data_IF_850755206694
#
_entry.id   IF_850755206694
#
_cell.length_a   1.000
_cell.length_b   1.000
_cell.length_c   1.000
_cell.angle_alpha   90.00
_cell.angle_beta   90.00
_cell.angle_gamma   90.00
#
_symmetry.space_group_name_H-M   'P 1'
#
loop_
_entity.id
_entity.type
_entity.pdbx_description
1 polymer ?
#
# COMPACT_ATOMS: atom_id res chain seq x y z
N UNK A 1 -6.70 -29.80 -1.62
CA UNK A 1 -6.91 -28.39 -1.24
C UNK A 1 -6.91 -27.54 0.37
N UNK A 2 -7.48 -28.02 1.27
CA UNK A 2 -7.65 -27.43 2.07
C UNK A 2 -6.58 -27.13 2.90
N UNK A 3 -5.85 -27.97 3.26
CA UNK A 3 -4.21 -27.55 4.29
C UNK A 3 -3.79 -26.58 3.35
N UNK A 4 -3.48 -26.76 1.78
CA UNK A 4 -2.48 -25.72 1.32
C UNK A 4 -3.57 -24.30 1.00
N UNK A 5 -4.78 -24.30 1.19
CA UNK A 5 -5.42 -22.89 1.48
C UNK A 5 -5.11 -22.41 2.73
N UNK A 6 -5.37 -22.89 4.30
CA UNK A 6 -4.71 -22.73 5.13
C UNK A 6 -3.22 -22.14 5.23
N UNK A 7 -2.18 -22.62 4.61
CA UNK A 7 -0.98 -22.74 5.09
C UNK A 7 -1.02 -20.98 3.56
N UNK A 8 -1.25 -20.90 2.66
CA UNK A 8 -1.15 -20.11 1.43
C UNK A 8 -1.59 -18.84 2.69
N UNK A 9 -3.07 -18.81 3.33
CA UNK A 9 -3.47 -17.64 3.84
C UNK A 9 -2.95 -17.28 4.77
N UNK A 10 -2.44 -18.17 6.11
CA UNK A 10 -1.77 -18.19 7.49
C UNK A 10 -0.05 -17.45 7.23
N UNK A 11 0.49 -18.25 5.95
CA UNK A 11 1.68 -17.20 5.68
C UNK A 11 1.54 -15.81 5.29
N UNK A 12 0.29 -15.81 4.46
CA UNK A 12 0.47 -14.66 3.47
C UNK A 12 -0.04 -13.29 4.28
N UNK A 13 -1.09 -13.95 5.59
CA UNK A 13 -1.62 -12.96 6.16
C UNK A 13 -0.20 -12.88 7.31
N UNK A 14 0.36 -13.88 8.10
CA UNK A 14 1.07 -13.29 9.30
C UNK A 14 2.41 -12.66 8.72
N UNK A 15 2.94 -12.66 7.49
CA UNK A 15 3.67 -11.80 6.67
C UNK A 15 3.39 -9.97 7.04
N UNK A 16 2.23 -10.30 6.36
CA UNK A 16 1.81 -9.06 6.31
C UNK A 16 1.41 -8.12 7.80
N UNK A 17 0.66 -8.52 8.40
CA UNK A 17 0.77 -8.13 9.64
C UNK A 17 2.15 -7.86 10.34
N UNK A 18 3.10 -8.85 10.33
CA UNK A 18 4.56 -8.55 10.73
C UNK A 18 4.97 -7.48 10.57
N UNK A 19 5.07 -7.21 8.91
CA UNK A 19 5.55 -5.96 8.39
C UNK A 19 4.90 -5.11 8.88
N UNK A 20 3.48 -4.79 8.71
CA UNK A 20 3.19 -3.74 8.95
C UNK A 20 2.91 -3.59 10.56
N UNK A 21 2.97 -4.40 11.38
CA UNK A 21 2.88 -3.56 12.78
C UNK A 21 4.40 -3.38 12.91
N UNK A 22 5.59 -3.56 12.23
CA UNK A 22 6.84 -3.42 12.26
C UNK A 22 6.93 -2.20 11.49
N UNK A 23 6.37 -1.84 10.88
CA UNK A 23 6.48 -0.52 10.18
C UNK A 23 5.52 1.01 10.82
N UNK A 24 4.34 0.58 11.75
CA UNK A 24 3.54 1.32 12.39
C UNK A 24 4.38 1.39 13.39
N UNK A 25 6.04 1.60 13.79
CA UNK A 25 6.42 2.02 15.12
C UNK A 25 7.12 2.83 14.45
N UNK A 26 7.40 3.03 12.92
CA UNK A 26 8.27 4.35 12.62
C UNK A 26 7.36 5.64 12.12
N UNK A 27 6.22 5.32 12.06
CA UNK A 27 4.94 6.19 11.49
C UNK A 27 3.95 6.85 12.83
N UNK A 28 3.49 8.51 12.10
CA UNK A 28 2.47 8.82 12.68
C UNK A 28 1.31 8.29 12.72
N UNK A 29 0.18 7.93 13.17
CA UNK A 29 -0.88 7.36 12.69
C UNK A 29 -1.56 8.22 11.68
N UNK A 30 -1.21 9.11 11.05
CA UNK A 30 -2.42 10.20 9.86
C UNK A 30 -0.86 9.64 8.71
N UNK A 31 0.74 9.23 9.06
CA UNK A 31 1.19 8.79 7.88
C UNK A 31 1.06 7.52 7.40
N UNK A 32 0.89 6.64 8.59
CA UNK A 32 -0.13 5.11 8.55
C UNK A 32 -1.15 5.19 7.63
N UNK A 33 -1.80 6.14 8.01
CA UNK A 33 -3.61 6.10 7.25
C UNK A 33 -3.20 6.81 5.49
N UNK A 34 -2.29 8.01 5.49
CA UNK A 34 -1.69 8.39 4.16
C UNK A 34 -1.20 6.63 3.16
N UNK A 35 -0.58 6.19 4.16
CA UNK A 35 0.69 5.18 3.51
C UNK A 35 -0.06 3.70 2.87
N UNK A 36 -1.68 3.50 3.74
CA UNK A 36 -2.29 2.44 3.46
C UNK A 36 -3.40 2.99 1.77
N UNK A 37 -3.24 4.15 1.59
CA UNK A 37 -3.71 4.51 0.84
C UNK A 37 -3.17 3.84 -0.70
N UNK A 38 -1.96 3.52 -0.58
CA UNK A 38 -1.22 2.88 -1.78
C UNK A 38 -1.18 1.66 -1.72
N UNK A 39 -2.06 0.86 -0.76
CA UNK A 39 -2.19 -0.93 -0.65
C UNK A 39 -3.01 -1.35 -2.39
N UNK A 40 -4.63 -0.14 -2.60
CA UNK A 40 -4.92 -0.40 -4.21
C UNK A 40 -3.89 -0.80 -4.87
N UNK A 41 -3.33 -0.01 -5.46
CA UNK A 41 -2.25 0.40 -6.46
C UNK A 41 -1.19 -0.90 -6.30
N UNK A 42 -0.97 -1.26 -5.05
CA UNK A 42 0.27 -2.16 -4.70
C UNK A 42 -0.43 -3.70 -5.72
N UNK A 43 -1.77 -3.71 -4.97
CA UNK A 43 -2.72 -5.06 -4.86
C UNK A 43 -2.92 -5.02 -7.14
N UNK A 44 -3.18 -4.03 -7.28
CA UNK A 44 -3.24 -3.98 -9.05
C UNK A 44 -1.88 -4.10 -9.47
N UNK A 45 -0.89 -3.89 -9.25
CA UNK A 45 0.70 -4.34 -9.71
C UNK A 45 1.34 -5.97 -9.87
N UNK A 46 0.35 -6.32 -8.45
CA UNK A 46 0.54 -7.43 -8.15
C UNK A 46 -0.33 -8.49 -9.17
N UNK A 47 -1.88 -7.91 -9.34
CA UNK A 47 -2.59 -8.35 -10.29
C UNK A 47 -2.22 -8.93 -11.81
N UNK A 48 -1.57 -7.29 -12.10
CA UNK A 48 -0.42 -7.55 -13.51
C UNK A 48 0.55 -8.52 -13.71
N UNK A 49 1.33 -8.58 -12.76
CA UNK A 49 2.20 -9.53 -12.65
C UNK A 49 1.73 -10.86 -12.51
N UNK A 50 0.97 -10.86 -11.67
CA UNK A 50 0.91 -12.51 -11.19
C UNK A 50 -0.77 -13.45 -11.67
N UNK A 51 -1.04 -12.19 -12.00
CA UNK A 51 -2.89 -12.89 -12.93
C UNK A 51 -2.71 -12.48 -14.24
N UNK A 52 -1.95 -11.94 -15.00
CA UNK A 52 -1.82 -11.39 -16.40
C UNK A 52 -3.18 -10.48 -16.56
N UNK A 53 -3.43 -9.74 -15.37
CA UNK A 53 -4.03 -8.54 -15.83
C UNK A 53 -4.22 -7.39 -17.11
N UNK A 54 -5.15 -7.20 -17.82
CA UNK A 54 -5.33 -5.79 -18.74
C UNK A 54 -4.57 -4.84 -17.98
N UNK A 55 -3.55 -4.09 -18.73
CA UNK A 55 -2.89 -2.57 -17.98
C UNK A 55 -4.29 -2.05 -18.93
N UNK A 56 -5.59 -1.30 -18.09
CA UNK A 56 -6.24 -0.44 -18.26
C UNK A 56 -5.75 1.13 -18.22
N UNK A 57 -5.78 2.05 -19.19
CA UNK A 57 -6.02 3.55 -18.80
C UNK A 57 -6.27 4.55 -17.37
N UNK A 58 -7.54 3.77 -16.94
CA UNK A 58 -7.95 3.44 -15.86
C UNK A 58 -6.95 3.25 -14.71
N UNK A 59 -6.59 2.01 -14.74
CA UNK A 59 -5.58 1.50 -13.95
C UNK A 59 -4.26 2.45 -13.82
N UNK A 60 -3.75 2.99 -14.87
CA UNK A 60 -2.62 3.90 -15.21
C UNK A 60 -2.93 5.28 -14.34
N UNK A 61 -4.07 5.70 -14.38
CA UNK A 61 -4.70 7.26 -14.42
C UNK A 61 -4.66 6.74 -12.64
N UNK A 62 -5.69 6.02 -12.21
CA UNK A 62 -5.89 5.75 -10.84
C UNK A 62 -4.48 5.74 -10.28
N UNK A 63 -3.45 4.93 -10.60
CA UNK A 63 -2.51 4.67 -9.39
C UNK A 63 -0.83 5.55 -9.62
N UNK A 64 -1.28 6.49 -10.81
CA UNK A 64 -0.72 8.04 -10.78
C UNK A 64 -1.48 9.30 -9.47
N UNK A 65 -2.72 9.38 -9.69
CA UNK A 65 -3.41 9.78 -8.80
C UNK A 65 -3.34 9.82 -7.57
N UNK A 66 -3.59 8.10 -7.16
CA UNK A 66 -3.11 7.51 -5.38
C UNK A 66 -1.95 8.04 -5.43
N UNK A 67 -0.65 7.74 -6.23
CA UNK A 67 0.70 7.51 -5.60
C UNK A 67 1.14 9.35 -5.70
N UNK A 68 0.89 10.18 -6.77
CA UNK A 68 0.95 11.50 -6.66
C UNK A 68 0.43 12.13 -5.34
N UNK A 69 -1.05 11.48 -4.99
CA UNK A 69 -2.02 12.10 -3.69
C UNK A 69 -0.88 11.79 -2.37
N UNK A 70 -0.54 10.47 -2.41
CA UNK A 70 0.17 10.45 -1.42
C UNK A 70 1.60 11.46 -0.95
N UNK A 71 2.56 11.02 -2.30
CA UNK A 71 3.30 12.16 -2.33
C UNK A 71 3.19 13.58 -1.64
N UNK A 72 2.24 14.21 -2.29
CA UNK A 72 1.81 15.76 -1.71
C UNK A 72 1.31 15.43 -0.34
N UNK A 73 0.77 14.68 0.26
CA UNK A 73 0.39 14.47 1.38
C UNK A 73 1.50 14.37 2.77
N UNK A 74 2.10 13.74 2.22
CA UNK A 74 3.56 13.32 3.43
C UNK A 74 4.60 14.57 2.85
N UNK A 75 4.96 15.41 1.84
CA UNK A 75 5.38 15.97 1.66
C UNK A 75 4.95 17.45 2.39
N UNK A 76 3.66 17.87 2.12
CA UNK A 76 2.97 19.25 2.95
C UNK A 76 3.03 18.73 3.87
N UNK A 77 3.18 17.68 4.51
CA UNK A 77 3.42 17.89 6.25
C UNK A 77 4.95 18.50 6.98
N UNK A 78 5.86 17.74 6.05
CA UNK A 78 6.73 18.20 6.59
C UNK A 78 7.26 19.49 6.12
N UNK A 79 6.52 20.60 5.29
CA UNK A 79 7.24 21.62 4.97
C UNK A 79 6.14 22.45 6.32
N UNK A 80 4.85 22.49 6.85
CA UNK A 80 4.51 22.85 8.11
C UNK A 80 4.95 22.72 9.29
N UNK A 81 5.92 21.32 9.12
CA UNK A 81 6.80 20.98 10.82
C UNK A 81 8.17 22.24 10.84
N UNK A 82 8.78 22.69 10.19
CA UNK A 82 9.74 23.35 9.58
C UNK A 82 9.43 24.82 10.02
N UNK A 83 7.95 25.06 10.43
CA UNK A 83 7.50 26.67 10.15
C UNK A 83 7.39 27.43 11.34
N UNK A 84 7.28 26.25 12.58
CA UNK A 84 7.34 26.13 13.84
C UNK A 84 8.26 26.19 14.55
#
# INVERSE_FOLDING_TARGET
GILLAVLSGAIASGIGYSVWYHALKFHTATRAAIVQLSVPALAAFGGVIFLSEIVSTRLVLATILILGGITIAIAGRKYGKNKV
#
